data_IF_405619182029
#
_entry.id   IF_405619182029
#
_cell.length_a   1.000
_cell.length_b   1.000
_cell.length_c   1.000
_cell.angle_alpha   90.00
_cell.angle_beta   90.00
_cell.angle_gamma   90.00
#
_symmetry.space_group_name_H-M   'P 1'
#
loop_
_entity.id
_entity.type
_entity.pdbx_description
1 polymer ?
#
# COMPACT_ATOMS: atom_id res chain seq x y z
N UNK A 1 -5.01 2.14 21.58
CA UNK A 1 -4.41 2.87 20.63
C UNK A 1 -2.74 2.66 19.86
N UNK A 2 -1.61 2.10 21.24
CA UNK A 2 -0.49 1.68 20.69
C UNK A 2 -0.22 0.58 19.40
N UNK A 3 -1.41 0.03 19.02
CA UNK A 3 -1.65 -1.03 18.02
C UNK A 3 -1.84 -0.53 16.61
N UNK A 4 -2.55 0.45 16.63
CA UNK A 4 -3.17 0.96 15.50
C UNK A 4 -2.39 2.32 15.07
N UNK A 5 -1.78 3.05 15.90
CA UNK A 5 -0.32 3.58 15.53
C UNK A 5 0.98 2.84 14.82
N UNK A 6 0.90 1.52 15.22
CA UNK A 6 1.99 0.62 14.94
C UNK A 6 1.49 0.55 13.46
N UNK A 7 -0.05 -0.13 12.83
CA UNK A 7 -0.22 -0.50 11.75
C UNK A 7 -0.14 0.93 10.67
N UNK A 8 -0.78 2.08 10.75
CA UNK A 8 -0.76 3.03 10.37
C UNK A 8 0.67 3.60 10.01
N UNK A 9 1.81 3.16 10.41
CA UNK A 9 3.11 3.72 10.42
C UNK A 9 3.59 2.83 9.29
N UNK A 10 3.28 1.13 9.25
CA UNK A 10 3.37 0.42 8.37
C UNK A 10 2.82 0.62 6.74
N UNK A 11 1.41 0.86 7.19
CA UNK A 11 0.66 1.44 5.78
C UNK A 11 1.50 2.77 5.47
N UNK A 12 1.75 3.69 5.86
CA UNK A 12 2.70 4.55 5.28
C UNK A 12 3.72 4.24 4.74
N UNK A 13 4.92 3.10 5.31
CA UNK A 13 6.13 2.59 4.87
C UNK A 13 5.77 1.50 3.49
N UNK A 14 4.48 1.41 3.20
CA UNK A 14 4.32 0.76 2.24
C UNK A 14 3.63 1.35 1.31
N UNK A 15 2.88 2.63 1.33
CA UNK A 15 2.49 3.71 0.59
C UNK A 15 3.70 4.38 -0.37
N UNK A 16 5.27 4.48 0.44
CA UNK A 16 6.10 5.06 0.14
C UNK A 16 6.85 4.50 -0.42
N UNK A 17 6.08 2.91 -0.74
CA UNK A 17 7.21 1.97 -1.73
C UNK A 17 6.10 1.94 -2.76
N UNK A 18 4.81 1.69 -2.83
CA UNK A 18 4.58 2.27 -3.67
C UNK A 18 4.49 3.27 -4.80
N UNK A 19 4.68 4.25 -3.92
CA UNK A 19 5.14 5.71 -4.69
C UNK A 19 6.52 5.38 -5.54
N UNK A 20 7.59 4.87 -5.52
CA UNK A 20 8.92 4.26 -5.79
C UNK A 20 8.71 3.32 -7.00
N UNK A 21 7.70 2.53 -6.59
CA UNK A 21 7.40 1.70 -7.86
C UNK A 21 6.64 2.25 -8.71
N UNK A 22 6.01 3.36 -8.74
CA UNK A 22 5.22 4.22 -9.77
C UNK A 22 6.44 4.88 -10.59
N UNK A 23 7.09 5.33 -9.54
CA UNK A 23 8.12 6.69 -10.31
C UNK A 23 9.07 5.74 -11.30
N UNK A 24 9.42 4.47 -10.63
CA UNK A 24 10.27 3.67 -11.81
C UNK A 24 9.40 3.24 -13.19
N UNK A 25 7.74 3.25 -12.80
CA UNK A 25 7.39 2.96 -14.25
C UNK A 25 6.79 4.24 -15.36
N UNK A 26 7.12 5.44 -14.34
CA UNK A 26 7.47 6.72 -15.25
C UNK A 26 8.63 6.68 -16.12
N UNK A 27 9.92 5.87 -15.44
CA UNK A 27 10.70 6.49 -15.41
C UNK A 27 11.12 5.40 -17.16
N UNK A 28 10.42 4.27 -16.93
CA UNK A 28 10.78 2.79 -18.45
C UNK A 28 10.05 3.79 -18.80
N UNK A 29 8.53 4.52 -18.90
CA UNK A 29 7.48 5.17 -19.86
C UNK A 29 8.70 6.30 -20.47
N UNK A 30 9.25 6.86 -19.98
CA UNK A 30 10.32 7.75 -20.40
C UNK A 30 11.28 7.46 -21.75
N UNK A 31 11.93 6.51 -20.76
CA UNK A 31 12.79 5.88 -22.08
C UNK A 31 11.94 4.87 -23.07
N UNK A 32 11.07 4.14 -22.95
CA UNK A 32 10.57 3.93 -24.21
C UNK A 32 10.18 5.05 -25.18
N UNK A 33 9.76 6.34 -24.85
CA UNK A 33 9.27 7.01 -25.76
C UNK A 33 10.44 7.92 -26.40
N UNK A 34 11.24 7.72 -25.41
CA UNK A 34 12.94 8.38 -26.09
C UNK A 34 13.75 7.41 -26.99
N UNK A 35 12.67 5.66 -27.30
CA UNK A 35 13.08 4.65 -27.74
C UNK A 35 14.28 4.05 -27.60
N UNK A 36 14.70 4.11 -26.29
CA UNK A 36 16.13 3.80 -25.33
C UNK A 36 15.93 2.31 -24.95
N UNK A 37 14.70 1.96 -24.98
CA UNK A 37 14.20 0.63 -24.67
C UNK A 37 13.06 0.25 -26.31
N UNK A 38 12.93 -1.06 -25.93
CA UNK A 38 11.88 -1.75 -26.80
C UNK A 38 10.22 -1.70 -25.99
N UNK A 39 9.36 -1.71 -26.84
CA UNK A 39 8.01 -2.13 -26.30
C UNK A 39 7.69 -2.87 -25.47
N UNK A 40 8.24 -4.18 -26.02
CA UNK A 40 8.21 -5.51 -25.14
C UNK A 40 8.90 -5.58 -23.94
N UNK A 41 10.44 -4.92 -23.76
CA UNK A 41 10.95 -4.61 -22.85
C UNK A 41 9.93 -3.85 -21.80
N UNK A 42 9.40 -2.72 -22.04
CA UNK A 42 9.11 -1.59 -21.50
C UNK A 42 7.66 -2.45 -20.63
N UNK A 43 6.45 -3.51 -21.66
CA UNK A 43 5.60 -4.41 -21.29
C UNK A 43 6.02 -5.11 -20.31
N UNK A 44 7.08 -5.64 -19.77
CA UNK A 44 7.32 -6.89 -19.42
C UNK A 44 8.22 -6.07 -17.87
N UNK A 45 8.96 -4.95 -18.02
CA UNK A 45 9.48 -4.29 -16.92
C UNK A 45 8.01 -3.55 -15.90
N UNK A 46 7.39 -3.18 -16.90
CA UNK A 46 6.41 -2.60 -16.38
C UNK A 46 5.11 -3.14 -15.51
N UNK A 47 4.79 -4.41 -16.45
CA UNK A 47 4.36 -5.74 -15.50
C UNK A 47 4.74 -5.88 -14.17
N UNK A 48 6.06 -6.13 -13.76
CA UNK A 48 6.34 -6.61 -12.95
C UNK A 48 6.21 -5.51 -11.96
N UNK A 49 6.78 -4.18 -12.37
CA UNK A 49 5.90 -3.15 -10.66
C UNK A 49 5.17 -3.22 -10.82
N UNK A 50 3.92 -3.15 -11.68
CA UNK A 50 2.57 -3.41 -11.41
C UNK A 50 1.70 -4.44 -10.78
N UNK A 51 2.38 -5.51 -10.88
CA UNK A 51 2.16 -6.39 -9.63
C UNK A 51 2.76 -6.10 -8.56
N UNK A 52 3.85 -5.59 -8.06
CA UNK A 52 4.43 -5.39 -6.80
C UNK A 52 3.29 -4.42 -6.27
N UNK A 53 2.71 -3.28 -6.73
CA UNK A 53 2.15 -2.40 -6.05
C UNK A 53 0.60 -3.21 -5.89
N UNK A 54 0.25 -4.29 -6.79
CA UNK A 54 -0.99 -4.86 -6.51
C UNK A 54 -0.82 -5.49 -5.09
N UNK A 55 0.56 -6.40 -4.97
CA UNK A 55 0.56 -6.91 -3.84
C UNK A 55 0.38 -6.38 -2.33
N UNK A 56 1.36 -4.64 -2.66
CA UNK A 56 1.57 -4.26 -2.05
C UNK A 56 0.14 -2.95 -1.20
N UNK A 57 -0.49 -2.63 -2.51
CA UNK A 57 -1.99 -2.42 -2.35
C UNK A 57 -3.02 -3.97 -1.20
N UNK A 58 -2.73 -4.82 -1.90
CA UNK A 58 -3.99 -5.68 -0.92
C UNK A 58 -3.13 -5.73 0.57
N UNK A 59 -2.04 -5.61 0.95
CA UNK A 59 -1.36 -5.63 2.07
C UNK A 59 -2.06 -4.54 3.00
N UNK A 60 -2.22 -3.25 2.28
CA UNK A 60 -2.52 -1.95 3.47
C UNK A 60 -4.39 -2.10 3.38
N UNK A 61 -4.82 -3.20 2.39
CA UNK A 61 -6.30 -3.00 3.04
C UNK A 61 -6.81 -4.39 3.77
N UNK A 62 -6.05 -5.54 3.91
CA UNK A 62 -6.01 -6.21 4.84
C UNK A 62 -5.02 -5.61 6.56
N UNK A 63 -4.13 -4.53 6.45
CA UNK A 63 -3.98 -3.62 7.78
C UNK A 63 -5.02 -2.51 8.29
N UNK A 64 -5.98 -2.16 6.64
CA UNK A 64 -6.77 -1.28 7.23
C UNK A 64 -8.06 -1.85 8.41
N UNK A 65 -8.15 -3.13 7.18
CA UNK A 65 -9.16 -3.90 8.03
C UNK A 65 -8.78 -4.22 9.51
N UNK A 66 -7.60 -4.51 10.16
CA UNK A 66 -6.69 -4.86 10.81
C UNK A 66 -7.58 -3.68 12.27
N UNK A 67 -7.03 -2.04 11.53
CA UNK A 67 -6.92 -1.27 12.53
C UNK A 67 -8.91 -1.05 12.81
N UNK A 68 -9.42 -1.05 11.53
CA UNK A 68 -11.02 -1.43 11.81
C UNK A 68 -11.59 -1.86 12.49
N UNK A 69 -11.28 -3.45 13.03
CA UNK A 69 -11.49 -4.34 13.75
C UNK A 69 -11.34 -4.10 15.21
N UNK A 70 -10.18 -3.48 15.62
CA UNK A 70 -9.30 -2.87 16.62
C UNK A 70 -10.43 -1.54 16.96
N UNK A 71 -9.92 -0.50 16.37
CA UNK A 71 -11.68 0.65 16.49
C UNK A 71 -12.66 -0.04 17.34
N UNK A 72 -13.35 -0.80 17.01
CA UNK A 72 -14.53 -1.43 17.35
C UNK A 72 -14.38 -2.14 18.51
N UNK A 73 -13.19 -2.63 18.60
CA UNK A 73 -13.40 -3.16 20.06
C UNK A 73 -12.80 -2.87 20.96
N UNK A 74 -12.21 -1.30 20.93
CA UNK A 74 -12.07 -0.10 21.86
C UNK A 74 -13.25 0.54 22.12
N UNK A 75 -14.27 0.72 21.04
CA UNK A 75 -15.95 0.95 21.20
C UNK A 75 -16.45 0.23 21.96
N UNK A 76 -16.24 -0.60 21.82
CA UNK A 76 -17.33 -1.66 22.98
C UNK A 76 -16.62 -2.19 24.23
N UNK A 77 -15.52 -1.64 24.41
CA UNK A 77 -15.50 -1.88 25.32
C UNK A 77 -15.83 -0.51 26.55
N UNK A 78 -15.32 0.73 25.63
CA UNK A 78 -15.69 2.00 26.43
C UNK A 78 -17.24 2.09 26.89
N UNK A 79 -18.41 1.70 25.97
CA UNK A 79 -19.83 1.40 25.76
C UNK A 79 -19.90 0.45 27.62
N UNK A 80 -19.49 -0.85 27.44
CA UNK A 80 -19.71 -1.85 28.53
C UNK A 80 -19.02 -0.74 30.03
N UNK A 81 -17.49 -0.11 30.05
CA UNK A 81 -17.44 0.91 31.31
C UNK A 81 -18.44 1.86 31.45
N UNK A 82 -18.91 2.50 30.32
CA UNK A 82 -19.87 3.62 30.75
C UNK A 82 -21.63 3.24 31.17
N UNK A 83 -22.03 1.55 31.03
CA UNK A 83 -23.08 0.88 31.56
C UNK A 83 -22.70 0.50 32.84
N UNK A 84 -22.01 0.79 33.92
CA UNK A 84 -21.72 0.29 34.88
C UNK A 84 -21.30 1.24 35.70
#
# INVERSE_FOLDING_TARGET
MALIKRLEKQIEKIEKRIQKNEEKIRELKSKYDAKKISRAEFNIKKQKYEAMIHGLNARIRILKGGIAREKRKEEEKKEKEGEK
#
